data_IF_836496129969
#
_entry.id   IF_836496129969
#
_cell.length_a   1.000
_cell.length_b   1.000
_cell.length_c   1.000
_cell.angle_alpha   90.00
_cell.angle_beta   90.00
_cell.angle_gamma   90.00
#
_symmetry.space_group_name_H-M   'P 1'
#
loop_
_entity.id
_entity.type
_entity.pdbx_description
1 polymer ?
#
# COMPACT_ATOMS: atom_id res chain seq x y z
N UNK A 1 50.02 52.72 35.20
CA UNK A 1 49.25 52.40 34.55
C UNK A 1 47.80 52.19 35.19
N UNK A 2 47.10 53.32 34.50
CA UNK A 2 45.41 52.86 34.48
C UNK A 2 45.01 51.99 33.44
N UNK A 3 44.23 51.02 33.48
CA UNK A 3 43.59 50.88 31.87
C UNK A 3 42.53 51.23 32.11
N UNK A 4 41.91 51.51 31.06
CA UNK A 4 40.45 51.81 30.50
C UNK A 4 39.52 51.12 29.64
N UNK A 5 38.39 51.14 29.87
CA UNK A 5 36.99 51.40 28.90
C UNK A 5 36.35 49.71 29.37
N UNK A 6 35.62 49.04 28.46
CA UNK A 6 34.36 49.74 29.40
C UNK A 6 32.85 48.46 29.71
N UNK A 7 31.65 48.97 29.36
CA UNK A 7 30.74 47.86 29.37
C UNK A 7 30.29 47.45 28.52
N UNK A 8 29.44 46.40 28.37
CA UNK A 8 28.86 45.55 27.73
C UNK A 8 27.59 44.31 27.99
N UNK A 9 26.70 44.80 28.09
CA UNK A 9 25.11 44.20 28.47
C UNK A 9 24.95 43.87 27.09
N UNK A 10 24.89 42.27 26.92
CA UNK A 10 24.31 41.64 26.18
C UNK A 10 22.84 41.04 26.58
N UNK A 11 21.91 41.09 26.46
CA UNK A 11 20.50 40.31 26.24
C UNK A 11 20.64 39.14 25.22
N UNK A 12 20.50 37.86 26.12
CA UNK A 12 19.81 36.83 24.94
C UNK A 12 18.78 36.74 25.25
N UNK A 13 17.97 36.81 23.62
CA UNK A 13 16.84 36.83 23.26
C UNK A 13 16.09 34.98 23.29
N UNK A 14 15.09 35.12 24.02
CA UNK A 14 14.38 34.06 23.61
C UNK A 14 13.77 33.19 21.99
N UNK A 15 13.59 32.16 22.21
CA UNK A 15 12.52 31.65 20.74
C UNK A 15 13.72 30.53 19.82
N UNK A 16 13.35 29.59 19.32
CA UNK A 16 12.32 28.95 19.05
C UNK A 16 11.85 27.44 18.91
N UNK A 17 10.96 27.42 19.71
CA UNK A 17 10.57 26.14 19.42
C UNK A 17 9.57 25.82 17.74
N UNK A 18 10.13 24.59 17.32
CA UNK A 18 9.84 24.46 15.85
C UNK A 18 9.00 22.93 16.05
N UNK A 19 7.67 22.87 16.32
CA UNK A 19 6.65 22.01 16.45
C UNK A 19 6.33 21.40 15.27
N UNK A 20 6.99 19.89 14.97
CA UNK A 20 7.12 19.34 14.17
C UNK A 20 5.32 18.56 14.55
N UNK A 21 4.28 19.37 13.26
CA UNK A 21 3.01 18.88 13.30
C UNK A 21 3.31 17.80 12.70
N UNK A 22 3.67 16.53 13.21
CA UNK A 22 2.92 15.00 12.55
C UNK A 22 1.81 14.92 12.43
N UNK A 23 1.33 15.06 10.39
CA UNK A 23 0.52 14.72 9.91
C UNK A 23 0.41 13.32 9.64
N UNK A 24 -0.21 12.82 10.45
CA UNK A 24 -0.99 11.09 10.77
C UNK A 24 -1.59 11.09 9.56
N UNK A 25 -0.93 10.65 8.84
CA UNK A 25 -1.82 9.94 7.22
C UNK A 25 -2.42 8.53 8.12
N UNK A 26 -3.73 8.77 8.21
CA UNK A 26 -4.39 7.29 8.89
C UNK A 26 -4.76 6.25 7.84
N UNK A 27 -3.61 5.01 7.99
CA UNK A 27 -4.35 4.14 6.82
C UNK A 27 -5.77 3.71 7.06
N UNK A 28 -6.30 3.36 5.19
CA UNK A 28 -7.39 2.72 5.36
C UNK A 28 -7.60 1.22 6.65
N UNK A 29 -8.87 1.63 7.12
CA UNK A 29 -9.41 0.39 8.53
C UNK A 29 -10.23 -0.52 7.56
N UNK A 30 -10.27 -1.62 7.97
CA UNK A 30 -11.29 -2.60 7.58
C UNK A 30 -12.39 -2.62 8.61
N UNK A 31 -13.59 -1.78 7.97
CA UNK A 31 -15.02 -1.18 8.58
C UNK A 31 -16.12 -2.60 8.71
N UNK A 32 -16.34 -2.86 9.94
CA UNK A 32 -17.56 -3.59 10.31
C UNK A 32 -18.86 -2.41 9.63
N UNK A 33 -19.50 -3.00 8.67
CA UNK A 33 -20.55 -2.45 7.88
C UNK A 33 -22.00 -3.04 8.27
N UNK A 34 -23.14 -2.48 8.23
CA UNK A 34 -24.20 -2.80 8.78
C UNK A 34 -24.65 -3.63 7.08
N UNK A 35 -25.31 -4.75 7.82
CA UNK A 35 -26.27 -5.57 6.24
C UNK A 35 -26.88 -5.14 5.79
N UNK A 36 -27.64 -4.21 5.92
CA UNK A 36 -28.32 -3.38 4.38
C UNK A 36 -27.57 -2.16 3.63
N UNK A 37 -25.96 -1.62 4.12
CA UNK A 37 -25.34 -1.49 3.54
C UNK A 37 -24.48 -2.18 2.57
N UNK A 38 -23.94 -3.75 3.31
CA UNK A 38 -23.73 -4.15 2.14
C UNK A 38 -24.87 -4.87 1.30
N UNK A 39 -25.97 -5.27 1.86
CA UNK A 39 -26.79 -5.43 0.91
C UNK A 39 -26.96 -4.56 -0.55
N UNK A 40 -27.09 -3.10 -0.44
CA UNK A 40 -27.41 -1.86 -0.96
C UNK A 40 -26.12 -1.65 -2.38
N UNK A 41 -24.46 -2.24 -1.98
CA UNK A 41 -23.53 -2.80 -2.11
C UNK A 41 -23.50 -3.57 -3.62
N UNK A 42 -24.33 -4.62 -3.01
CA UNK A 42 -24.45 -6.15 -4.20
C UNK A 42 -25.70 -5.76 -4.88
N UNK A 43 -26.52 -4.75 -4.58
CA UNK A 43 -27.46 -4.75 -5.03
C UNK A 43 -26.96 -3.48 -6.67
N UNK A 44 -26.27 -2.85 -6.12
CA UNK A 44 -25.89 -1.75 -7.48
C UNK A 44 -24.85 -2.58 -7.89
N UNK A 45 -24.22 -2.82 -7.34
CA UNK A 45 -23.29 -4.32 -8.62
C UNK A 45 -23.63 -4.80 -9.35
N UNK A 46 -24.85 -5.85 -9.24
CA UNK A 46 -25.69 -6.61 -9.89
C UNK A 46 -26.09 -5.93 -11.46
N UNK A 47 -26.69 -4.39 -10.77
CA UNK A 47 -27.01 -3.81 -11.59
C UNK A 47 -25.98 -3.45 -12.99
N UNK A 48 -25.02 -2.84 -12.45
CA UNK A 48 -23.80 -2.25 -13.34
C UNK A 48 -22.92 -3.78 -13.98
N UNK A 49 -23.05 -4.72 -13.37
CA UNK A 49 -22.50 -5.94 -14.36
C UNK A 49 -23.53 -7.43 -13.69
N UNK A 50 -24.03 -7.39 -15.02
CA UNK A 50 -25.10 -8.52 -15.01
C UNK A 50 -24.46 -9.61 -15.33
N UNK A 51 -24.84 -10.49 -14.26
CA UNK A 51 -24.16 -11.77 -14.55
C UNK A 51 -22.85 -11.89 -13.99
N UNK A 52 -21.98 -11.30 -13.65
CA UNK A 52 -20.59 -11.12 -12.70
C UNK A 52 -21.40 -12.07 -11.43
N UNK A 53 -20.38 -13.01 -11.37
CA UNK A 53 -20.18 -13.51 -9.84
C UNK A 53 -19.41 -12.51 -8.75
N UNK A 54 -20.19 -12.25 -7.57
CA UNK A 54 -19.95 -11.77 -6.63
C UNK A 54 -19.14 -12.56 -4.98
N UNK A 55 -17.96 -12.92 -4.94
CA UNK A 55 -17.45 -13.97 -4.02
C UNK A 55 -17.50 -13.40 -2.75
N UNK A 56 -17.02 -12.44 -2.63
CA UNK A 56 -17.18 -11.23 -1.20
C UNK A 56 -16.95 -9.67 -1.49
N UNK A 57 -17.67 -9.45 -0.03
CA UNK A 57 -17.45 -7.77 -0.07
C UNK A 57 -16.47 -7.51 0.58
N UNK A 58 -15.47 -6.41 0.89
CA UNK A 58 -14.45 -5.76 1.34
C UNK A 58 -15.27 -4.47 1.65
N UNK A 59 -15.14 -3.59 2.97
CA UNK A 59 -15.42 -2.82 3.40
C UNK A 59 -14.26 -2.33 4.12
N UNK A 60 -14.44 -0.54 3.50
CA UNK A 60 -12.84 0.51 3.94
C UNK A 60 -13.85 1.39 4.31
N UNK A 61 -12.50 2.15 5.47
CA UNK A 61 -12.95 3.58 5.54
C UNK A 61 -11.82 3.99 5.44
N UNK A 62 -12.13 4.96 3.99
CA UNK A 62 -10.49 6.10 3.63
C UNK A 62 -10.94 7.21 3.88
N UNK A 63 -9.40 7.98 5.00
CA UNK A 63 -9.73 9.34 5.09
C UNK A 63 -9.79 10.62 3.41
N UNK A 64 -10.78 11.38 3.63
CA UNK A 64 -10.54 12.22 2.70
C UNK A 64 -9.89 13.31 2.58
N UNK A 65 -8.86 13.45 1.31
CA UNK A 65 -7.79 14.25 1.58
C UNK A 65 -8.34 15.55 1.46
N UNK A 66 -7.71 16.55 2.44
CA UNK A 66 -7.85 18.09 2.74
C UNK A 66 -9.87 18.47 3.11
N UNK A 67 -10.92 17.21 3.45
CA UNK A 67 -11.40 17.43 4.88
C UNK A 67 -11.18 16.19 5.72
N UNK A 68 -11.86 16.86 7.02
CA UNK A 68 -11.61 16.04 8.19
C UNK A 68 -12.36 14.57 8.28
N UNK A 69 -12.91 14.70 7.19
CA UNK A 69 -13.68 13.08 6.84
C UNK A 69 -13.36 12.18 6.40
N UNK A 70 -14.34 10.98 6.62
CA UNK A 70 -13.70 9.92 6.20
C UNK A 70 -14.94 9.45 4.92
N UNK A 71 -14.44 8.21 4.07
CA UNK A 71 -15.57 8.06 2.77
C UNK A 71 -15.43 6.82 2.96
N UNK A 72 -16.71 5.91 2.72
CA UNK A 72 -16.64 4.11 2.77
C UNK A 72 -16.78 3.89 1.72
N UNK A 73 -15.53 2.95 1.33
CA UNK A 73 -14.88 2.26 0.10
C UNK A 73 -16.07 0.74 0.29
N UNK A 74 -16.62 0.47 -0.84
CA UNK A 74 -16.96 -0.50 -0.69
C UNK A 74 -16.44 -1.52 -1.40
N UNK A 75 -15.63 -2.56 -1.38
CA UNK A 75 -15.40 -3.83 -2.57
C UNK A 75 -16.24 -4.97 -2.61
N UNK A 76 -16.19 -5.52 -4.21
CA UNK A 76 -16.68 -6.59 -4.59
C UNK A 76 -15.44 -7.38 -5.28
N UNK A 77 -15.32 -8.39 -4.85
CA UNK A 77 -14.28 -9.19 -5.09
C UNK A 77 -14.94 -10.39 -6.30
N UNK A 78 -14.45 -10.78 -7.35
CA UNK A 78 -14.79 -12.08 -7.89
C UNK A 78 -14.26 -13.13 -7.47
N UNK A 79 -14.84 -14.39 -7.50
CA UNK A 79 -13.99 -15.62 -7.48
C UNK A 79 -12.84 -15.62 -8.03
N UNK A 80 -11.84 -16.24 -7.18
CA UNK A 80 -10.69 -16.55 -7.40
C UNK A 80 -10.36 -17.28 -8.45
N UNK A 81 -9.57 -17.14 -9.05
CA UNK A 81 -8.85 -18.20 -10.38
C UNK A 81 -7.41 -18.17 -10.01
N UNK A 82 -7.15 -20.40 -10.87
CA UNK A 82 -5.76 -20.37 -10.86
C UNK A 82 -5.52 -19.53 -11.91
N UNK A 83 -4.10 -18.63 -12.19
CA UNK A 83 -2.77 -18.56 -12.97
C UNK A 83 -1.89 -19.55 -13.20
N UNK A 84 -0.75 -19.57 -13.27
CA UNK A 84 0.42 -20.09 -13.69
C UNK A 84 1.12 -20.59 -12.04
N UNK A 85 1.19 -22.02 -12.17
CA UNK A 85 1.83 -22.76 -11.38
C UNK A 85 0.84 -22.58 -10.28
N UNK A 86 1.86 -22.83 -8.88
CA UNK A 86 0.63 -22.29 -8.15
C UNK A 86 -0.04 -20.47 -7.47
N UNK A 87 0.22 -20.12 -8.50
CA UNK A 87 -0.82 -18.61 -8.71
C UNK A 87 -1.86 -18.72 -8.53
N UNK A 88 -2.52 -17.64 -7.49
CA UNK A 88 -3.93 -17.88 -7.84
C UNK A 88 -4.20 -16.11 -7.51
N UNK A 89 -5.39 -15.95 -8.54
CA UNK A 89 -5.64 -14.12 -8.82
C UNK A 89 -7.11 -13.76 -8.14
N UNK A 90 -7.28 -12.75 -8.55
CA UNK A 90 -8.69 -11.90 -7.94
C UNK A 90 -9.07 -10.54 -8.32
N UNK A 91 -9.65 -10.28 -9.02
CA UNK A 91 -10.61 -8.66 -8.76
C UNK A 91 -10.90 -8.46 -8.24
N UNK A 92 -11.07 -7.18 -7.25
CA UNK A 92 -12.17 -6.31 -6.63
C UNK A 92 -12.59 -5.12 -7.56
N UNK A 93 -13.99 -5.00 -7.81
CA UNK A 93 -13.71 -3.74 -7.86
C UNK A 93 -14.58 -3.23 -7.02
N UNK A 94 -13.89 -1.18 -6.69
CA UNK A 94 -14.25 -0.57 -5.61
C UNK A 94 -15.32 0.36 -6.22
N UNK A 95 -16.03 0.84 -4.98
CA UNK A 95 -17.37 1.73 -5.25
C UNK A 95 -16.91 2.21 -4.08
N UNK A 96 -17.02 3.96 -4.13
CA UNK A 96 -17.13 4.50 -3.30
C UNK A 96 -18.53 5.06 -2.74
N UNK A 97 -19.06 5.23 -1.35
CA UNK A 97 -20.48 5.74 -1.34
C UNK A 97 -20.45 7.74 -0.91
N UNK A 98 -20.95 7.79 -1.83
CA UNK A 98 -21.10 9.21 -1.79
C UNK A 98 -22.49 9.80 -1.04
N UNK A 99 -22.43 10.68 -0.56
CA UNK A 99 -23.75 11.20 -0.12
C UNK A 99 -23.90 10.76 1.21
N UNK A 100 -25.04 11.09 2.15
CA UNK A 100 -25.73 10.37 3.77
C UNK A 100 -27.32 10.28 3.29
N UNK A 101 -27.47 9.73 4.33
CA UNK A 101 -28.78 8.81 4.62
C UNK A 101 -29.65 8.47 3.22
N UNK A 102 -30.42 8.69 3.10
CA UNK A 102 -31.75 8.99 2.18
C UNK A 102 -31.44 9.07 0.36
N UNK A 103 -29.73 9.88 0.78
CA UNK A 103 -28.88 10.66 -0.96
C UNK A 103 -28.07 9.83 -0.74
N UNK A 104 -27.60 8.85 -0.15
CA UNK A 104 -26.33 8.01 -0.30
C UNK A 104 -26.41 6.87 -1.76
N UNK A 105 -25.36 7.01 -2.72
CA UNK A 105 -24.95 6.29 -3.40
C UNK A 105 -24.08 6.10 -3.65
N UNK A 106 -24.08 4.50 -4.50
CA UNK A 106 -22.68 3.76 -4.89
C UNK A 106 -21.99 4.59 -6.30
N UNK A 107 -20.56 4.96 -6.35
CA UNK A 107 -19.90 5.43 -7.47
C UNK A 107 -18.92 4.31 -7.64
N UNK A 108 -19.01 4.13 -9.05
CA UNK A 108 -17.46 3.45 -9.30
C UNK A 108 -16.04 3.86 -9.24
N UNK A 109 -15.16 3.70 -8.70
CA UNK A 109 -13.86 4.32 -7.85
C UNK A 109 -12.80 3.22 -8.84
N UNK A 110 -13.26 2.32 -9.48
CA UNK A 110 -11.89 1.60 -10.42
C UNK A 110 -12.12 0.03 -9.99
N UNK A 111 -10.96 -0.72 -10.52
CA UNK A 111 -10.51 -2.11 -10.54
C UNK A 111 -9.05 -2.14 -9.59
N UNK A 112 -9.22 -2.78 -8.80
CA UNK A 112 -7.75 -3.36 -8.42
C UNK A 112 -7.84 -5.12 -8.79
N UNK A 113 -6.48 -5.51 -9.02
CA UNK A 113 -6.16 -6.45 -8.88
C UNK A 113 -5.25 -7.17 -7.79
N UNK A 114 -5.21 -8.52 -7.63
CA UNK A 114 -4.81 -9.46 -6.45
C UNK A 114 -4.34 -10.50 -6.62
N UNK A 115 -3.36 -11.42 -6.39
CA UNK A 115 -2.36 -12.12 -6.47
C UNK A 115 -2.02 -12.99 -4.99
N UNK A 116 -2.17 -14.51 -5.00
CA UNK A 116 -1.35 -14.80 -3.87
C UNK A 116 -0.72 -16.41 -4.38
N UNK A 117 0.17 -16.94 -3.69
CA UNK A 117 0.05 -18.29 -3.77
C UNK A 117 -0.25 -19.49 -3.12
N UNK A 118 -1.12 -20.11 -3.98
CA UNK A 118 -1.83 -21.35 -3.21
C UNK A 118 -1.74 -22.61 -4.32
N UNK A 119 -0.89 -23.71 -3.82
CA UNK A 119 -0.98 -25.46 -4.57
C UNK A 119 -2.34 -25.96 -4.47
N UNK A 120 -3.07 -25.05 -3.54
CA UNK A 120 -4.89 -26.08 -3.84
C UNK A 120 -5.73 -25.17 -4.62
N UNK A 121 -6.98 -25.45 -4.03
CA UNK A 121 -7.74 -25.09 -4.37
C UNK A 121 -8.01 -23.33 -4.91
N UNK A 122 -7.97 -22.41 -5.54
CA UNK A 122 -8.37 -21.14 -5.39
C UNK A 122 -9.20 -20.23 -4.25
N UNK A 123 -9.06 -20.06 -3.10
CA UNK A 123 -9.89 -19.44 -2.34
C UNK A 123 -9.67 -18.01 -1.72
N UNK A 124 -10.33 -17.17 -1.29
CA UNK A 124 -10.30 -15.86 -0.89
C UNK A 124 -9.81 -15.78 0.25
N UNK A 125 -8.61 -15.29 0.56
CA UNK A 125 -7.51 -14.59 1.63
C UNK A 125 -7.76 -13.57 2.29
N UNK A 126 -7.02 -13.43 3.52
CA UNK A 126 -7.68 -12.83 4.24
C UNK A 126 -6.70 -10.93 3.77
N UNK A 127 -5.59 -11.35 3.47
CA UNK A 127 -4.47 -10.47 2.90
C UNK A 127 -3.50 -11.10 1.66
N UNK A 128 -4.26 -10.76 0.34
CA UNK A 128 -3.74 -10.95 -1.03
C UNK A 128 -2.60 -9.75 -1.09
N UNK A 129 -1.66 -10.19 -2.38
CA UNK A 129 -0.86 -9.03 -2.39
C UNK A 129 -1.48 -8.63 -3.86
N UNK A 130 -1.56 -6.71 -3.38
CA UNK A 130 -2.38 -5.84 -4.55
C UNK A 130 -1.55 -6.08 -6.03
N UNK A 131 -1.65 -5.71 -7.19
CA UNK A 131 -0.95 -5.81 -7.90
C UNK A 131 -1.09 -4.38 -8.56
N UNK A 132 0.16 -3.67 -8.44
CA UNK A 132 -0.34 -2.08 -9.38
C UNK A 132 0.12 -1.84 -10.67
N UNK A 133 0.70 -2.86 -11.41
CA UNK A 133 0.67 -2.71 -12.77
C UNK A 133 0.02 -4.43 -12.81
N UNK A 134 0.08 -4.71 -14.27
CA UNK A 134 -0.17 -5.89 -14.91
C UNK A 134 1.17 -6.88 -15.15
N UNK A 135 1.63 -7.69 -14.60
CA UNK A 135 2.46 -8.89 -14.10
C UNK A 135 2.13 -9.93 -14.91
N UNK A 136 2.97 -10.61 -15.77
CA UNK A 136 3.00 -11.98 -16.14
C UNK A 136 3.08 -13.21 -15.65
N UNK A 137 2.15 -13.93 -15.23
CA UNK A 137 2.12 -15.03 -14.34
C UNK A 137 2.95 -15.43 -14.43
N UNK A 138 4.06 -15.82 -15.01
CA UNK A 138 5.65 -16.83 -14.35
C UNK A 138 6.56 -15.89 -13.34
N UNK A 139 6.24 -14.83 -14.18
CA UNK A 139 7.50 -13.39 -13.03
C UNK A 139 6.60 -13.15 -11.99
N UNK A 140 5.52 -13.37 -11.69
CA UNK A 140 4.69 -12.74 -10.65
C UNK A 140 4.59 -13.84 -9.32
N UNK A 141 4.96 -15.11 -10.36
CA UNK A 141 5.01 -16.15 -9.59
C UNK A 141 6.37 -16.12 -8.68
N UNK A 142 7.38 -16.14 -9.88
CA UNK A 142 8.52 -16.03 -9.45
C UNK A 142 8.99 -14.98 -8.16
N UNK A 143 8.67 -14.16 -8.68
CA UNK A 143 8.63 -12.74 -7.34
C UNK A 143 8.26 -13.32 -5.97
N UNK A 144 6.71 -13.21 -5.91
CA UNK A 144 5.78 -13.91 -4.86
C UNK A 144 6.56 -15.33 -4.33
N UNK A 145 6.98 -15.79 -4.60
CA UNK A 145 8.00 -17.16 -3.78
C UNK A 145 9.32 -16.99 -3.29
N UNK A 146 9.87 -15.59 -3.87
CA UNK A 146 10.87 -15.30 -2.89
C UNK A 146 10.74 -13.77 -1.95
N UNK A 147 9.73 -13.25 -1.72
CA UNK A 147 9.50 -12.55 -1.07
C UNK A 147 10.49 -12.16 0.35
N UNK A 148 10.20 -13.47 0.98
CA UNK A 148 10.87 -13.41 2.27
C UNK A 148 12.30 -13.04 2.11
N UNK A 149 13.29 -14.05 1.49
CA UNK A 149 14.76 -13.97 1.38
C UNK A 149 15.30 -12.69 0.81
N UNK A 150 14.57 -11.76 -0.17
CA UNK A 150 14.29 -10.68 -0.51
C UNK A 150 14.09 -9.53 -0.17
N UNK A 151 12.91 -9.81 0.87
CA UNK A 151 13.06 -8.12 2.35
C UNK A 151 14.64 -8.74 3.21
N UNK A 152 14.78 -9.95 3.45
CA UNK A 152 16.41 -9.85 4.72
C UNK A 152 17.00 -9.18 3.99
N UNK A 153 17.42 -9.00 2.35
CA UNK A 153 18.26 -8.34 1.93
C UNK A 153 18.67 -7.35 1.46
N UNK A 154 17.07 -6.70 1.26
CA UNK A 154 16.62 -5.24 1.14
C UNK A 154 17.00 -4.89 2.43
N UNK A 155 17.13 -5.49 3.63
CA UNK A 155 17.39 -4.70 5.19
C UNK A 155 18.94 -4.41 4.92
N UNK A 156 19.69 -4.85 4.37
CA UNK A 156 21.00 -4.42 4.19
C UNK A 156 21.17 -2.87 3.57
N UNK A 157 20.54 -3.08 2.01
CA UNK A 157 20.40 -1.81 1.50
C UNK A 157 19.36 -0.59 2.29
N UNK A 158 18.46 -1.07 2.78
CA UNK A 158 17.82 0.00 3.88
C UNK A 158 18.63 0.96 4.81
N UNK A 159 19.90 -0.02 5.52
CA UNK A 159 20.63 0.57 6.25
C UNK A 159 21.33 1.73 5.64
N UNK A 160 21.89 1.60 4.11
CA UNK A 160 23.00 2.38 3.50
C UNK A 160 21.90 3.44 2.50
N UNK A 161 20.85 3.58 2.96
CA UNK A 161 19.34 4.60 2.50
C UNK A 161 19.34 5.20 3.56
N UNK A 162 19.46 6.66 3.82
CA UNK A 162 19.13 6.98 5.11
C UNK A 162 17.43 7.71 4.98
N UNK A 163 16.86 7.71 3.93
CA UNK A 163 15.49 7.79 4.37
C UNK A 163 14.82 6.59 4.74
N UNK A 164 15.26 5.37 4.41
CA UNK A 164 14.81 3.95 4.82
C UNK A 164 15.39 3.41 6.30
N UNK A 165 16.83 3.65 6.32
CA UNK A 165 17.43 3.14 7.61
C UNK A 165 16.75 3.71 8.48
N UNK A 166 16.07 4.23 9.36
CA UNK A 166 15.09 4.00 10.68
C UNK A 166 13.92 3.05 10.38
N UNK A 167 13.02 2.76 9.20
CA UNK A 167 12.75 1.56 8.86
C UNK A 167 13.02 0.10 8.82
N UNK A 168 14.30 0.08 8.86
CA UNK A 168 14.84 -1.38 8.71
C UNK A 168 14.77 -2.46 9.44
N UNK A 169 14.12 -2.03 10.72
CA UNK A 169 14.11 -2.54 11.82
C UNK A 169 12.56 -3.05 12.00
N UNK A 170 11.60 -2.37 11.37
CA UNK A 170 10.18 -2.68 11.29
C UNK A 170 9.67 -4.08 11.26
N UNK A 171 8.70 -4.38 11.57
CA UNK A 171 7.78 -5.94 10.76
C UNK A 171 7.60 -5.09 9.66
N UNK A 172 7.40 -6.31 8.36
CA UNK A 172 6.98 -6.07 7.61
C UNK A 172 5.71 -7.28 6.61
N UNK A 173 5.15 -6.89 6.35
CA UNK A 173 4.20 -7.80 5.67
C UNK A 173 4.17 -7.66 3.75
N UNK A 174 4.54 -8.21 2.93
CA UNK A 174 3.99 -8.14 1.76
C UNK A 174 2.83 -7.71 1.25
N UNK A 175 2.44 -6.22 0.26
CA UNK A 175 1.11 -5.45 0.69
C UNK A 175 1.02 -5.31 -0.62
N UNK A 176 2.09 -5.10 -1.56
CA UNK A 176 2.23 -4.96 -3.33
C UNK A 176 2.61 -5.43 -3.99
N UNK A 177 2.75 -6.03 -5.18
CA UNK A 177 3.98 -6.00 -6.57
C UNK A 177 3.81 -4.66 -7.60
N UNK A 178 5.00 -4.26 -7.86
CA UNK A 178 4.96 -3.11 -8.64
C UNK A 178 6.10 -3.29 -9.84
N UNK A 179 5.58 -2.78 -11.05
CA UNK A 179 6.79 -3.11 -12.17
C UNK A 179 6.79 -1.06 -12.42
N UNK A 180 8.16 -0.78 -12.82
CA UNK A 180 8.10 0.82 -12.49
C UNK A 180 10.17 0.91 -12.89
N UNK A 181 10.83 2.31 -13.03
CA UNK A 181 11.83 2.65 -12.14
C UNK A 181 11.98 3.63 -10.88
N UNK A 182 13.13 2.81 -10.40
CA UNK A 182 13.55 2.97 -8.98
C UNK A 182 13.69 4.72 -9.01
N UNK A 183 14.21 5.26 -10.29
CA UNK A 183 14.58 6.76 -10.65
C UNK A 183 13.70 7.12 -11.95
N UNK A 184 14.05 8.59 -11.84
CA UNK A 184 13.77 9.18 -13.16
C UNK A 184 15.13 8.52 -14.19
N UNK A 185 14.77 8.03 -15.43
CA UNK A 185 15.37 7.02 -16.22
C UNK A 185 16.61 6.23 -15.88
N UNK A 186 15.73 5.93 -14.89
CA UNK A 186 16.51 4.41 -14.60
C UNK A 186 15.72 2.83 -15.05
N UNK A 187 16.19 1.55 -15.41
CA UNK A 187 15.21 0.79 -16.00
C UNK A 187 14.51 0.79 -15.84
N UNK A 188 13.24 -0.03 -16.46
CA UNK A 188 11.78 -0.63 -15.54
C UNK A 188 12.20 -1.96 -14.48
N UNK A 189 12.09 -2.42 -13.38
CA UNK A 189 11.76 -3.55 -12.93
C UNK A 189 11.03 -4.31 -12.29
N UNK A 190 10.50 -4.89 -11.87
CA UNK A 190 9.65 -5.41 -10.61
C UNK A 190 10.37 -5.15 -9.52
N UNK A 191 9.67 -4.82 -8.52
CA UNK A 191 9.26 -4.58 -6.90
C UNK A 191 8.33 -5.24 -6.28
N UNK A 192 9.03 -5.51 -5.16
CA UNK A 192 7.89 -5.93 -3.81
C UNK A 192 7.71 -4.48 -2.95
N UNK A 193 6.22 -4.34 -2.47
CA UNK A 193 6.33 -3.00 -1.55
C UNK A 193 5.58 -3.93 -0.54
N UNK A 194 6.68 -3.99 0.63
CA UNK A 194 6.19 -4.11 1.99
C UNK A 194 5.49 -2.84 2.74
N UNK A 195 4.65 -2.85 3.19
CA UNK A 195 4.10 -2.33 4.28
C UNK A 195 4.35 -2.81 5.83
N UNK A 196 4.67 -1.35 6.85
CA UNK A 196 4.88 -1.91 8.12
C UNK A 196 4.06 -1.94 9.38
N UNK A 197 4.19 -2.78 10.12
CA UNK A 197 3.79 -2.24 11.67
C UNK A 197 2.97 -1.04 12.04
N UNK A 198 3.59 -0.28 11.51
CA UNK A 198 3.79 1.55 11.15
C UNK A 198 3.28 2.20 10.10
N UNK A 199 2.53 1.33 9.21
CA UNK A 199 1.80 2.21 7.70
C UNK A 199 3.12 2.94 7.47
N UNK A 200 4.29 2.19 7.43
CA UNK A 200 5.35 2.92 6.42
C UNK A 200 5.55 1.66 5.38
N UNK A 201 6.20 2.31 4.30
CA UNK A 201 6.20 2.09 3.06
C UNK A 201 7.82 1.13 2.97
N UNK A 202 8.07 -0.33 2.44
CA UNK A 202 9.29 -0.04 1.71
C UNK A 202 9.16 -0.69 0.29
N UNK A 203 9.73 0.21 -0.95
CA UNK A 203 9.78 -0.36 -2.17
C UNK A 203 10.94 -0.97 -2.36
N UNK A 204 10.97 -2.30 -2.70
CA UNK A 204 12.41 -3.51 -2.54
C UNK A 204 12.15 -3.29 -4.55
N UNK A 205 13.24 -3.03 -5.17
CA UNK A 205 13.72 -3.26 -6.24
C UNK A 205 14.56 -4.11 -6.90
N UNK A 206 13.78 -5.01 -8.07
CA UNK A 206 13.96 -6.17 -8.04
C UNK A 206 15.66 -6.08 -9.80
N UNK A 207 16.37 -6.46 -9.16
CA UNK A 207 17.18 -7.14 -10.44
C UNK A 207 17.48 -8.66 -10.44
N UNK A 208 16.71 -9.16 -11.81
CA UNK A 208 16.63 -10.51 -12.26
C UNK A 208 17.94 -10.97 -13.03
N UNK A 209 18.63 -11.92 -12.66
CA UNK A 209 19.12 -12.99 -13.36
C UNK A 209 19.22 -14.15 -13.38
N UNK A 210 18.65 -14.80 -14.82
CA UNK A 210 18.44 -15.80 -15.42
C UNK A 210 16.90 -15.78 -14.75
N UNK A 211 16.47 -17.03 -13.55
CA UNK A 211 15.22 -17.29 -13.26
C UNK A 211 15.02 -16.86 -11.61
N UNK A 212 16.36 -16.18 -11.07
CA UNK A 212 16.61 -15.51 -9.94
C UNK A 212 16.29 -14.05 -9.79
N UNK A 213 15.90 -13.71 -8.85
CA UNK A 213 15.67 -12.20 -8.41
C UNK A 213 16.08 -11.72 -7.20
N UNK A 214 17.34 -10.56 -7.04
CA UNK A 214 18.18 -10.02 -6.26
C UNK A 214 17.71 -8.86 -6.00
N UNK A 215 17.44 -8.42 -4.52
CA UNK A 215 16.90 -6.82 -4.16
C UNK A 215 18.07 -6.30 -4.83
N UNK A 216 18.03 -5.22 -5.07
CA UNK A 216 18.71 -4.47 -5.99
C UNK A 216 19.07 -2.77 -5.55
N UNK A 217 17.70 -2.18 -5.11
CA UNK A 217 17.42 -0.93 -4.44
C UNK A 217 16.35 -0.99 -4.19
N UNK A 218 16.18 0.32 -3.25
CA UNK A 218 15.17 0.51 -2.19
C UNK A 218 14.47 1.86 -2.00
N UNK A 219 13.41 2.15 -1.84
CA UNK A 219 12.69 3.50 -1.79
C UNK A 219 11.51 3.27 -0.45
N UNK A 220 11.53 4.23 0.23
CA UNK A 220 10.91 4.27 1.38
C UNK A 220 9.62 5.18 1.08
N UNK A 221 8.49 5.18 0.28
CA UNK A 221 7.47 6.51 0.44
C UNK A 221 7.04 6.11 1.32
N UNK A 222 5.99 7.81 1.66
CA UNK A 222 5.52 7.72 3.08
C UNK A 222 3.88 7.31 2.64
N UNK A 223 3.90 7.02 1.15
CA UNK A 223 2.43 6.35 0.54
C UNK A 223 2.27 5.53 -0.39
N UNK A 224 1.16 4.12 -0.40
CA UNK A 224 1.80 3.64 -1.97
C UNK A 224 0.38 3.97 -2.70
#
# INVERSE_FOLDING_TARGET
MPVSLPRYIVRLFALWLVAATCLSASAAEVVAVDAPQRASLLDFYKQQYPGAPAARTVFESVPVVGSGGSEVVGSVETPPYRGHGALCRAQRSKFVLHGEGKQARWQEAGIEYYAWLDRGTCRAVAEPVRMLQRIADAELEGVLLHQKPLLERARLLMAGNTACAPLRALKFVLAAVDVGAAAPRAEERYALVFKSDRDSYARVWLRKSGAQYDAWDVTCPPVL
#
